data_IF_340717441346
#
_entry.id   IF_340717441346
#
_cell.length_a   1.000
_cell.length_b   1.000
_cell.length_c   1.000
_cell.angle_alpha   90.00
_cell.angle_beta   90.00
_cell.angle_gamma   90.00
#
_symmetry.space_group_name_H-M   'P 1'
#
loop_
_entity.id
_entity.type
_entity.pdbx_description
1 polymer ?
#
# COMPACT_ATOMS: atom_id res chain seq x y z
N UNK A 1 -10.92 -14.88 -4.10
CA UNK A 1 -9.69 -15.81 -4.52
C UNK A 1 -9.00 -14.73 -6.24
N UNK A 2 -8.06 -14.84 -6.28
CA UNK A 2 -7.07 -13.74 -7.24
C UNK A 2 -6.86 -14.35 -8.67
N UNK A 3 -7.15 -13.38 -9.33
CA UNK A 3 -6.41 -13.66 -10.70
C UNK A 3 -5.86 -12.90 -11.88
N UNK A 4 -5.11 -13.39 -12.78
CA UNK A 4 -4.31 -12.35 -13.44
C UNK A 4 -5.35 -12.39 -14.87
N UNK A 5 -5.15 -11.02 -15.27
CA UNK A 5 -5.77 -10.49 -16.71
C UNK A 5 -5.26 -9.65 -17.30
N UNK A 6 -5.00 -9.46 -18.79
CA UNK A 6 -4.60 -8.85 -19.90
C UNK A 6 -5.77 -7.20 -20.11
N UNK A 7 -7.27 -7.50 -19.97
CA UNK A 7 -8.34 -6.96 -20.19
C UNK A 7 -8.14 -5.12 -20.08
N UNK A 8 -6.79 -4.51 -19.90
CA UNK A 8 -6.81 -3.51 -19.55
C UNK A 8 -5.57 -3.03 -19.84
N UNK A 9 -5.29 -3.75 -21.02
CA UNK A 9 -3.50 -3.33 -21.76
C UNK A 9 -4.32 -2.04 -22.45
N UNK A 10 -5.47 -1.96 -22.95
CA UNK A 10 -5.82 -0.77 -23.75
C UNK A 10 -6.49 0.05 -23.49
N UNK A 11 -6.91 -0.34 -22.17
CA UNK A 11 -8.02 0.74 -21.01
C UNK A 11 -7.28 1.19 -20.45
N UNK A 12 -7.66 2.55 -19.68
CA UNK A 12 -7.11 2.86 -18.52
C UNK A 12 -7.83 2.57 -17.05
N UNK A 13 -7.26 2.25 -15.87
CA UNK A 13 -7.68 1.79 -15.17
C UNK A 13 -8.45 2.78 -14.15
N UNK A 14 -9.70 2.60 -13.49
CA UNK A 14 -9.91 3.59 -12.65
C UNK A 14 -9.52 3.62 -11.10
N UNK A 15 -9.19 4.65 -10.65
CA UNK A 15 -8.98 4.54 -9.07
C UNK A 15 -8.15 5.30 -9.09
N UNK A 16 -7.29 5.89 -10.00
CA UNK A 16 -5.83 6.73 -10.01
C UNK A 16 -6.02 7.81 -10.58
N UNK A 17 -5.56 8.97 -10.06
CA UNK A 17 -5.45 10.45 -10.61
C UNK A 17 -4.62 10.45 -11.83
N UNK A 18 -4.01 9.32 -12.34
CA UNK A 18 -3.35 9.31 -13.71
C UNK A 18 -4.12 8.12 -14.56
N UNK A 19 -3.81 8.31 -15.87
CA UNK A 19 -4.53 7.26 -16.80
C UNK A 19 -3.71 6.78 -16.98
N UNK A 20 -3.71 5.54 -16.30
CA UNK A 20 -2.30 4.09 -17.03
C UNK A 20 -3.20 3.16 -17.08
N UNK A 21 -2.55 2.30 -18.34
CA UNK A 21 -3.10 1.00 -18.46
C UNK A 21 -2.29 -0.12 -18.38
N UNK A 22 -1.72 -1.00 -17.65
CA UNK A 22 -1.40 -2.04 -17.18
C UNK A 22 -1.28 -3.19 -18.28
N UNK A 23 -0.17 -3.65 -18.46
CA UNK A 23 -0.73 -4.79 -19.41
C UNK A 23 -1.45 -5.77 -18.83
N UNK A 24 -0.38 -6.69 -17.73
CA UNK A 24 -1.30 -7.57 -17.12
C UNK A 24 -1.64 -7.10 -15.60
N UNK A 25 -2.10 -7.45 -14.93
CA UNK A 25 -2.56 -7.65 -13.36
C UNK A 25 -3.27 -8.56 -12.96
N UNK A 26 -2.65 -8.61 -11.28
CA UNK A 26 -3.24 -9.77 -10.63
C UNK A 26 -4.52 -8.96 -9.65
N UNK A 27 -5.45 -9.44 -9.45
CA UNK A 27 -6.30 -8.45 -8.49
C UNK A 27 -7.37 -9.60 -8.16
N UNK A 28 -8.05 -8.99 -7.14
CA UNK A 28 -9.20 -9.74 -6.49
C UNK A 28 -10.30 -10.34 -7.05
N UNK A 29 -10.58 -11.59 -7.61
CA UNK A 29 -11.88 -12.07 -8.69
C UNK A 29 -13.23 -11.75 -8.02
N UNK A 30 -13.32 -11.28 -7.21
CA UNK A 30 -14.70 -10.82 -6.48
C UNK A 30 -15.47 -9.70 -6.81
N UNK A 31 -14.40 -8.55 -7.20
CA UNK A 31 -14.41 -7.16 -7.39
C UNK A 31 -15.19 -7.31 -8.78
N UNK A 32 -16.61 -6.92 -8.95
CA UNK A 32 -17.20 -7.07 -10.30
C UNK A 32 -16.44 -5.68 -11.33
N UNK A 33 -15.18 -5.27 -10.90
CA UNK A 33 -14.99 -4.08 -11.66
C UNK A 33 -13.28 -3.62 -10.93
N UNK A 34 -12.06 -3.87 -12.28
CA UNK A 34 -10.77 -4.24 -11.78
C UNK A 34 -10.30 -2.70 -12.05
N UNK A 35 -9.89 -2.40 -10.73
CA UNK A 35 -9.84 -0.91 -10.01
C UNK A 35 -8.37 -0.48 -9.38
N UNK A 36 -7.38 0.42 -9.46
CA UNK A 36 -6.27 0.63 -8.96
C UNK A 36 -5.71 0.42 -7.42
N UNK A 37 -7.08 0.43 -6.36
CA UNK A 37 -7.25 0.10 -5.52
C UNK A 37 -7.36 -1.10 -4.94
N UNK A 38 -7.48 -1.91 -6.02
CA UNK A 38 -7.69 -3.22 -5.83
C UNK A 38 -6.93 -4.52 -6.44
N UNK A 39 -5.99 -3.98 -6.82
CA UNK A 39 -4.54 -4.44 -7.38
C UNK A 39 -4.03 -5.22 -6.93
N UNK A 40 -3.09 -6.44 -6.57
CA UNK A 40 -2.11 -6.67 -5.96
C UNK A 40 -0.84 -6.13 -6.62
N UNK A 41 -0.90 -6.63 -7.73
CA UNK A 41 0.32 -6.53 -8.47
C UNK A 41 -0.33 -5.91 -10.49
N UNK A 42 1.69 -5.23 -10.85
CA UNK A 42 1.31 -5.36 -12.23
C UNK A 42 2.03 -6.64 -13.13
N UNK A 43 2.21 -7.05 -13.99
CA UNK A 43 3.07 -7.61 -14.99
C UNK A 43 3.10 -7.09 -16.20
N UNK A 44 4.39 -6.25 -16.55
CA UNK A 44 4.65 -5.47 -17.21
C UNK A 44 4.93 -6.16 -18.53
N UNK A 45 4.55 -6.12 -19.76
CA UNK A 45 4.89 -6.89 -20.93
C UNK A 45 6.15 -6.01 -22.02
N UNK A 46 7.39 -6.02 -22.52
CA UNK A 46 8.22 -5.55 -23.01
C UNK A 46 8.68 -6.00 -24.54
N UNK A 47 8.45 -5.51 -25.39
CA UNK A 47 9.52 -6.34 -26.64
C UNK A 47 10.71 -5.48 -27.05
N UNK A 48 10.77 -4.22 -27.26
CA UNK A 48 11.78 -3.49 -27.98
C UNK A 48 12.83 -3.17 -26.24
N UNK A 49 14.33 -3.16 -27.37
CA UNK A 49 15.24 -3.01 -26.60
C UNK A 49 15.09 -1.83 -25.21
N UNK A 50 15.20 -2.32 -24.37
CA UNK A 50 15.59 -1.74 -22.82
C UNK A 50 16.81 -1.89 -22.08
N UNK A 51 17.22 -0.69 -21.46
CA UNK A 51 18.03 -0.37 -20.66
C UNK A 51 17.02 -0.89 -19.56
N UNK A 52 18.32 -1.55 -18.54
CA UNK A 52 18.74 -1.89 -17.01
C UNK A 52 17.72 -0.25 -16.34
N UNK A 53 18.53 0.92 -16.76
CA UNK A 53 17.59 1.90 -16.21
C UNK A 53 16.01 2.17 -16.69
N UNK A 54 15.54 2.28 -17.70
CA UNK A 54 14.47 1.65 -18.09
C UNK A 54 13.34 0.94 -17.93
N UNK A 55 13.97 -0.67 -17.42
CA UNK A 55 12.99 -1.68 -16.69
C UNK A 55 12.85 -0.80 -15.29
N UNK A 56 13.81 -0.42 -14.48
CA UNK A 56 13.44 0.19 -13.11
C UNK A 56 12.44 1.36 -12.90
N UNK A 57 12.47 2.35 -14.20
CA UNK A 57 12.04 3.57 -14.27
C UNK A 57 10.60 3.06 -14.40
N UNK A 58 10.17 2.12 -15.13
CA UNK A 58 8.74 1.05 -15.52
C UNK A 58 8.19 0.80 -14.43
N UNK A 59 9.34 0.23 -13.58
CA UNK A 59 8.38 -0.57 -12.26
C UNK A 59 8.57 0.13 -11.21
N UNK A 60 9.38 1.27 -11.03
CA UNK A 60 9.24 1.99 -10.10
C UNK A 60 7.72 3.22 -10.04
N UNK A 61 7.73 3.47 -11.53
CA UNK A 61 6.12 4.03 -11.68
C UNK A 61 4.78 2.94 -11.78
N UNK A 62 5.04 1.78 -11.69
CA UNK A 62 3.97 1.40 -11.00
C UNK A 62 3.99 0.68 -9.41
N UNK A 63 4.70 0.70 -8.64
CA UNK A 63 5.42 0.49 -8.06
C UNK A 63 4.36 2.10 -6.90
N UNK A 64 4.59 3.16 -7.50
CA UNK A 64 4.28 4.52 -7.22
C UNK A 64 2.87 4.83 -7.53
N UNK A 65 2.18 4.15 -8.28
CA UNK A 65 0.74 4.10 -8.81
C UNK A 65 0.02 3.28 -7.63
N UNK A 66 0.37 1.92 -6.95
CA UNK A 66 -0.20 1.43 -6.20
C UNK A 66 0.46 2.00 -4.95
N UNK A 67 0.78 2.61 -5.03
CA UNK A 67 1.20 3.54 -3.35
C UNK A 67 0.34 4.27 -3.29
N UNK A 68 0.09 5.24 -4.20
CA UNK A 68 -0.41 6.65 -4.63
C UNK A 68 -2.42 6.18 -4.13
N UNK A 69 -2.94 4.67 -5.00
CA UNK A 69 -4.22 4.22 -4.82
C UNK A 69 -4.61 3.40 -3.62
N UNK A 70 -3.46 2.49 -2.69
CA UNK A 70 -3.80 2.28 -1.83
C UNK A 70 -3.04 2.59 -0.43
N UNK A 71 -3.71 3.03 0.21
CA UNK A 71 -3.23 3.55 1.38
C UNK A 71 -2.91 2.34 3.09
N UNK A 72 -3.24 1.21 2.36
CA UNK A 72 -2.80 0.12 3.27
C UNK A 72 -1.53 -1.07 2.78
N UNK A 73 -0.82 -0.08 1.77
CA UNK A 73 0.30 -1.03 1.56
C UNK A 73 1.65 -0.69 2.36
N UNK A 74 2.32 -1.60 2.41
CA UNK A 74 3.46 -1.70 3.11
C UNK A 74 4.85 -1.25 1.94
N UNK A 75 4.49 -2.82 1.28
CA UNK A 75 5.57 -2.53 0.04
C UNK A 75 4.69 -3.39 -1.57
N UNK A 76 5.32 -3.07 -2.60
CA UNK A 76 4.84 -3.62 -4.04
C UNK A 76 5.73 -4.17 -4.48
N UNK A 77 5.44 -5.57 -5.12
CA UNK A 77 6.02 -6.10 -5.78
C UNK A 77 5.53 -5.77 -7.25
N UNK A 78 6.63 -5.62 -8.11
CA UNK A 78 5.88 -5.27 -9.55
C UNK A 78 6.98 -6.35 -10.57
N UNK A 79 6.06 -6.95 -11.53
CA UNK A 79 6.60 -7.38 -12.78
C UNK A 79 6.83 -7.13 -13.81
N UNK A 80 8.03 -7.65 -14.37
CA UNK A 80 8.27 -6.84 -16.11
C UNK A 80 8.77 -8.05 -16.63
N UNK A 81 8.63 -8.63 -18.03
CA UNK A 81 8.69 -9.44 -18.76
C UNK A 81 9.62 -9.16 -20.09
N UNK A 82 10.61 -8.58 -20.01
CA UNK A 82 11.20 -8.19 -21.55
C UNK A 82 11.92 -9.13 -22.59
N UNK A 83 11.09 -9.54 -23.24
CA UNK A 83 10.52 -10.72 -24.02
C UNK A 83 10.71 -12.00 -23.37
N UNK A 84 11.93 -12.87 -22.64
CA UNK A 84 11.58 -14.01 -21.93
C UNK A 84 12.19 -13.62 -20.86
N UNK A 85 12.70 -12.27 -20.44
CA UNK A 85 13.52 -12.51 -18.83
C UNK A 85 13.04 -11.68 -18.10
N UNK A 86 12.41 -12.52 -17.01
CA UNK A 86 11.64 -11.67 -16.03
C UNK A 86 12.41 -10.76 -14.99
N UNK A 87 11.96 -9.79 -14.79
CA UNK A 87 12.41 -9.05 -13.69
C UNK A 87 11.61 -9.03 -12.38
N UNK A 88 11.30 -8.93 -11.46
CA UNK A 88 10.86 -9.41 -10.34
C UNK A 88 11.43 -7.99 -9.26
N UNK A 89 10.84 -6.98 -9.13
CA UNK A 89 10.95 -5.70 -7.83
C UNK A 89 10.28 -5.40 -6.75
N UNK A 90 10.84 -5.62 -5.35
CA UNK A 90 10.07 -5.40 -4.31
C UNK A 90 10.49 -4.01 -4.10
N UNK A 91 9.34 -3.12 -3.93
CA UNK A 91 9.38 -1.65 -3.66
C UNK A 91 8.74 -1.22 -2.34
N UNK A 92 9.66 -1.01 -1.37
CA UNK A 92 8.96 -0.02 -0.55
C UNK A 92 9.11 1.23 0.23
N UNK A 93 8.63 2.04 0.99
CA UNK A 93 9.26 3.52 1.56
C UNK A 93 10.56 4.05 1.48
N UNK A 94 11.29 2.72 2.09
CA UNK A 94 12.82 3.11 2.04
C UNK A 94 13.53 3.20 0.96
N UNK A 95 13.06 2.38 -0.05
CA UNK A 95 13.38 2.10 -1.66
C UNK A 95 13.15 0.69 -2.40
N UNK A 96 13.92 0.18 -2.48
CA UNK A 96 13.64 -0.71 -3.75
C UNK A 96 14.80 -2.35 -3.65
N UNK A 97 13.97 -3.78 -3.74
CA UNK A 97 15.06 -4.59 -4.29
C UNK A 97 15.15 -5.51 -5.20
N UNK A 98 15.86 -5.41 -6.54
CA UNK A 98 15.45 -6.14 -7.53
C UNK A 98 16.20 -7.55 -7.64
N UNK A 99 15.66 -8.17 -7.59
CA UNK A 99 16.29 -9.77 -8.17
C UNK A 99 17.10 -10.10 -9.38
N UNK A 100 18.03 -10.39 -9.73
CA UNK A 100 18.60 -10.77 -10.73
C UNK A 100 17.39 -11.23 -12.12
N UNK A 101 17.25 -10.63 -13.39
CA UNK A 101 16.74 -11.52 -14.38
C UNK A 101 17.12 -12.75 -14.55
N UNK A 102 15.79 -13.35 -14.81
CA UNK A 102 15.65 -14.53 -15.64
C UNK A 102 15.12 -14.96 -16.81
N UNK A 103 15.24 -15.85 -18.07
CA UNK A 103 14.64 -16.24 -18.75
C UNK A 103 13.89 -17.43 -18.10
N UNK A 104 12.36 -17.31 -18.39
CA UNK A 104 11.15 -18.25 -18.24
C UNK A 104 11.33 -19.74 -19.22
N UNK A 105 11.91 -19.26 -20.01
CA UNK A 105 11.90 -20.75 -20.43
C UNK A 105 13.05 -21.50 -19.97
N UNK A 106 14.49 -21.36 -19.61
CA UNK A 106 15.03 -21.65 -18.75
C UNK A 106 14.57 -22.39 -17.77
N UNK A 107 14.14 -21.05 -16.62
CA UNK A 107 13.57 -21.53 -15.42
C UNK A 107 11.88 -21.45 -15.34
N UNK A 108 11.52 -22.78 -16.04
CA UNK A 108 9.38 -22.03 -16.01
C UNK A 108 8.92 -22.77 -14.68
N UNK A 109 9.99 -23.22 -13.98
CA UNK A 109 9.44 -23.72 -12.46
C UNK A 109 9.60 -22.55 -11.51
N UNK A 110 10.19 -21.50 -11.85
CA UNK A 110 10.51 -20.20 -10.85
C UNK A 110 9.79 -19.45 -11.48
N UNK A 111 9.45 -19.20 -12.91
CA UNK A 111 8.10 -18.57 -13.06
C UNK A 111 6.42 -19.10 -12.57
N UNK A 112 6.41 -20.26 -12.81
CA UNK A 112 5.40 -20.34 -12.31
C UNK A 112 5.05 -19.98 -10.72
N UNK A 113 6.32 -20.47 -10.11
CA UNK A 113 6.24 -20.26 -8.59
C UNK A 113 5.98 -18.81 -8.06
N UNK A 114 6.33 -17.87 -8.88
CA UNK A 114 6.42 -16.10 -8.56
C UNK A 114 4.97 -16.20 -8.65
N UNK A 115 4.41 -16.58 -9.96
CA UNK A 115 2.46 -16.10 -10.00
C UNK A 115 1.95 -16.80 -9.38
N UNK A 116 2.07 -18.12 -8.99
CA UNK A 116 1.02 -18.82 -7.62
C UNK A 116 1.51 -17.95 -6.27
N UNK A 117 2.93 -17.70 -6.00
CA UNK A 117 3.09 -17.68 -5.07
C UNK A 117 2.47 -15.95 -4.89
N UNK A 118 2.38 -15.10 -5.76
CA UNK A 118 1.13 -13.94 -5.47
C UNK A 118 -0.45 -14.38 -5.76
N UNK A 119 -0.91 -15.47 -6.77
CA UNK A 119 -1.70 -15.63 -6.61
C UNK A 119 -2.58 -16.22 -4.93
N UNK A 120 -2.12 -17.01 -4.30
CA UNK A 120 -1.97 -17.57 -2.97
C UNK A 120 -1.52 -17.24 -2.35
N UNK A 121 -0.81 -16.18 -1.74
CA UNK A 121 -0.44 -15.62 -0.57
C UNK A 121 -1.47 -15.28 -0.21
N UNK A 122 -1.00 -15.31 1.73
CA UNK A 122 -2.15 -14.19 2.57
C UNK A 122 -1.54 -12.94 2.32
N UNK A 123 -2.56 -12.03 2.43
CA UNK A 123 -2.22 -10.64 2.58
C UNK A 123 -1.32 -10.00 3.10
N UNK A 124 -1.21 -10.46 4.28
CA UNK A 124 0.39 -10.31 5.46
C UNK A 124 1.56 -10.43 4.61
N UNK A 125 1.69 -11.31 3.77
CA UNK A 125 2.64 -11.72 2.74
C UNK A 125 2.93 -10.61 1.38
N UNK A 126 1.73 -10.07 0.93
CA UNK A 126 1.58 -8.92 -0.05
C UNK A 126 1.78 -7.70 0.27
N UNK A 127 2.26 -7.58 1.33
CA UNK A 127 2.65 -6.37 2.30
C UNK A 127 0.98 -5.89 2.92
N UNK A 128 0.15 -6.20 2.94
CA UNK A 128 -1.32 -5.45 3.22
C UNK A 128 -0.62 -5.17 5.02
N UNK A 129 -1.48 -4.06 5.12
CA UNK A 129 -1.39 -3.85 6.81
C UNK A 129 -3.06 -4.80 7.42
N UNK A 130 -2.25 -5.34 8.00
CA UNK A 130 -3.67 -6.46 8.98
C UNK A 130 -3.69 -5.92 9.67
N UNK A 131 -3.41 -4.58 10.10
CA UNK A 131 -4.32 -3.98 11.08
C UNK A 131 -5.58 -2.99 10.63
N UNK A 132 -5.41 -3.05 9.32
CA UNK A 132 -6.31 -2.67 8.33
C UNK A 132 -7.57 -3.60 8.00
N UNK A 133 -8.79 -3.85 8.24
CA UNK A 133 -9.69 -4.83 7.99
C UNK A 133 -10.71 -4.37 7.45
N UNK A 134 -11.15 -4.72 6.00
CA UNK A 134 -12.25 -4.20 5.70
C UNK A 134 -13.57 -5.40 5.69
N UNK A 135 -14.46 -5.02 5.88
CA UNK A 135 -16.05 -5.16 6.27
C UNK A 135 -16.85 -4.89 5.30
N UNK A 136 -17.40 -5.79 4.10
CA UNK A 136 -18.34 -4.90 2.92
C UNK A 136 -17.49 -3.80 2.42
N UNK A 137 -17.93 -2.39 3.03
CA UNK A 137 -17.53 -1.24 2.67
C UNK A 137 -16.86 -0.58 3.28
N UNK A 138 -16.66 -0.77 4.30
CA UNK A 138 -16.75 -0.04 5.62
C UNK A 138 -15.44 -0.42 6.10
N UNK A 139 -14.31 0.01 6.33
CA UNK A 139 -12.86 -0.16 6.84
C UNK A 139 -12.77 0.59 8.09
N UNK A 140 -12.01 -0.93 9.09
CA UNK A 140 -11.80 -0.22 10.45
C UNK A 140 -10.54 -0.84 10.93
N UNK A 141 -9.62 0.32 11.51
CA UNK A 141 -7.88 -0.31 11.71
C UNK A 141 -8.36 -0.23 13.58
N UNK A 142 -7.83 -1.68 13.48
CA UNK A 142 -7.79 -2.61 14.91
C UNK A 142 -6.38 -2.04 15.21
N UNK A 143 -5.75 -1.85 16.38
CA UNK A 143 -4.33 -1.64 17.00
C UNK A 143 -4.35 -1.66 18.56
N UNK A 144 -3.98 -2.53 19.13
CA UNK A 144 -4.21 -2.56 20.84
C UNK A 144 -5.72 -2.87 21.29
N UNK A 145 -6.08 -1.55 21.73
CA UNK A 145 -7.18 -1.09 22.23
C UNK A 145 -7.91 -0.50 21.51
N UNK A 146 -7.37 0.21 20.46
CA UNK A 146 -8.52 1.47 19.45
C UNK A 146 -8.99 0.32 18.52
N UNK A 147 -10.46 0.72 18.19
CA UNK A 147 -11.11 0.15 17.31
C UNK A 147 -11.51 1.45 16.55
N UNK A 148 -11.06 1.77 15.35
CA UNK A 148 -11.67 3.29 14.74
C UNK A 148 -12.02 2.99 13.04
N UNK A 149 -13.39 3.43 12.84
CA UNK A 149 -13.65 3.17 11.71
C UNK A 149 -13.53 4.11 10.83
N UNK A 150 -12.76 4.04 9.88
CA UNK A 150 -11.84 4.38 8.88
C UNK A 150 -12.98 5.17 7.83
N UNK A 151 -13.29 6.67 7.89
CA UNK A 151 -14.78 7.13 7.26
C UNK A 151 -13.86 7.71 5.50
N UNK A 152 -12.36 8.06 5.90
CA UNK A 152 -11.86 8.37 4.32
C UNK A 152 -10.29 9.13 4.84
N UNK A 153 -9.72 8.11 3.41
CA UNK A 153 -8.37 8.83 3.76
C UNK A 153 -8.19 10.64 3.38
N UNK A 154 -7.42 11.17 3.95
CA UNK A 154 -7.28 12.44 4.11
C UNK A 154 -6.31 13.09 3.05
N UNK A 155 -4.91 12.11 3.41
CA UNK A 155 -3.74 12.21 2.28
C UNK A 155 -3.57 11.09 1.99
N UNK A 156 -2.40 10.65 1.42
CA UNK A 156 -1.74 9.37 0.93
C UNK A 156 -0.39 10.08 0.18
N UNK A 157 0.69 10.01 0.64
CA UNK A 157 2.07 10.14 0.33
C UNK A 157 1.90 10.09 -0.98
N UNK A 158 2.42 10.88 -2.32
CA UNK A 158 2.63 10.44 -3.89
C UNK A 158 3.84 10.19 -4.01
N UNK A 159 4.97 10.18 -3.32
CA UNK A 159 6.18 9.82 -2.96
C UNK A 159 6.29 8.54 -2.95
N UNK A 160 7.49 7.75 -4.03
CA UNK A 160 7.72 6.41 -3.95
C UNK A 160 8.48 5.90 -2.78
N UNK A 161 9.37 7.09 -2.04
CA UNK A 161 10.13 6.74 -1.26
C UNK A 161 10.13 8.11 -0.01
N UNK A 162 10.29 8.05 0.84
CA UNK A 162 10.25 8.56 2.30
C UNK A 162 9.39 7.99 3.21
N UNK A 163 8.96 8.74 4.13
CA UNK A 163 8.09 7.68 5.28
C UNK A 163 7.14 7.34 4.96
N UNK A 164 6.56 7.29 3.53
CA UNK A 164 5.19 7.06 3.30
C UNK A 164 4.01 7.00 3.46
N UNK A 165 4.00 8.74 4.07
CA UNK A 165 2.81 9.08 5.21
C UNK A 165 1.18 9.19 4.93
N UNK A 166 0.39 8.16 5.89
CA UNK A 166 -1.03 8.45 5.38
C UNK A 166 -1.84 8.52 6.50
N UNK A 167 -2.56 9.26 6.49
CA UNK A 167 -3.41 10.22 7.28
C UNK A 167 -5.33 10.03 6.54
N UNK A 168 -6.09 9.63 7.78
CA UNK A 168 -7.08 9.28 7.40
C UNK A 168 -8.04 9.87 8.94
N UNK A 169 -9.12 10.57 8.59
CA UNK A 169 -10.34 10.84 9.39
C UNK A 169 -11.05 9.68 9.92
N UNK A 170 -10.96 8.96 10.93
CA UNK A 170 -11.16 7.83 11.32
C UNK A 170 -12.89 8.20 12.86
N UNK A 171 -13.55 7.95 13.10
CA UNK A 171 -14.70 7.62 14.02
C UNK A 171 -13.91 6.68 15.08
N UNK A 172 -14.16 6.83 16.49
CA UNK A 172 -13.94 6.02 18.17
C UNK A 172 -15.29 5.12 17.80
N UNK A 173 -14.86 4.01 17.71
CA UNK A 173 -16.09 2.96 17.87
C UNK A 173 -16.39 2.62 19.54
N UNK A 174 -17.47 2.64 20.09
CA UNK A 174 -18.04 2.41 21.34
C UNK A 174 -17.04 1.52 22.45
N UNK A 175 -16.95 2.35 23.42
CA UNK A 175 -16.06 1.24 24.30
C UNK A 175 -14.04 1.61 23.86
N UNK A 176 -13.87 2.01 22.58
CA UNK A 176 -12.29 1.96 22.38
C UNK A 176 -11.33 2.78 22.80
N UNK A 177 -12.08 3.74 23.51
CA UNK A 177 -11.17 4.96 24.55
C UNK A 177 -12.17 5.04 26.10
N UNK A 178 -10.92 4.94 27.09
CA UNK A 178 -11.59 5.04 28.36
C UNK A 178 -11.52 6.28 28.92
N UNK A 179 -11.39 7.62 28.21
CA UNK A 179 -12.02 8.69 29.30
C UNK A 179 -13.11 8.97 28.69
N UNK A 180 -14.00 8.93 29.90
CA UNK A 180 -15.27 9.47 29.93
C UNK A 180 -16.06 9.14 29.19
N UNK A 181 -17.18 8.34 29.54
CA UNK A 181 -18.64 7.81 29.37
C UNK A 181 -19.42 8.74 28.35
N UNK A 182 -19.08 9.96 27.58
CA UNK A 182 -20.29 10.46 26.66
C UNK A 182 -19.86 11.07 25.42
N UNK A 183 -19.03 10.53 24.73
CA UNK A 183 -18.46 11.22 23.33
C UNK A 183 -19.34 9.98 22.71
N UNK A 184 -20.39 9.41 22.61
CA UNK A 184 -21.16 8.99 20.93
C UNK A 184 -20.30 10.37 19.77
N UNK A 185 -19.45 9.68 19.08
CA UNK A 185 -19.00 10.49 18.09
C UNK A 185 -17.48 11.21 18.32
N UNK A 186 -16.36 10.77 18.89
CA UNK A 186 -15.20 11.26 18.89
C UNK A 186 -14.92 10.95 17.86
N UNK A 187 -14.49 11.71 16.77
CA UNK A 187 -13.65 11.63 15.55
C UNK A 187 -11.71 12.43 15.67
N UNK A 188 -11.48 11.09 15.15
CA UNK A 188 -10.15 11.36 15.69
C UNK A 188 -9.16 11.54 13.77
N UNK A 189 -7.89 11.70 14.34
CA UNK A 189 -6.83 11.53 12.84
C UNK A 189 -6.07 10.74 13.23
N UNK A 190 -5.66 9.30 12.27
CA UNK A 190 -5.31 8.69 12.05
C UNK A 190 -3.87 9.12 11.81
N UNK A 191 -2.71 8.77 12.08
CA UNK A 191 -1.75 9.25 10.76
C UNK A 191 -0.53 7.91 11.03
N UNK A 192 -0.23 7.08 9.97
CA UNK A 192 0.25 6.14 10.14
C UNK A 192 1.93 6.91 8.73
N UNK A 193 3.26 6.06 9.79
CA UNK A 193 4.63 6.89 9.01
C UNK A 193 5.40 5.87 9.09
N UNK A 194 6.65 5.48 7.85
CA UNK A 194 7.73 4.80 8.84
C UNK A 194 8.05 5.39 8.98
N UNK A 195 8.62 5.44 10.49
CA UNK A 195 9.78 5.90 11.33
C UNK A 195 10.79 4.98 11.66
N UNK A 196 11.99 5.31 11.85
CA UNK A 196 12.91 4.72 12.11
C UNK A 196 12.91 4.30 13.68
N UNK A 197 12.61 3.12 14.13
CA UNK A 197 12.70 2.48 15.50
C UNK A 197 13.62 2.74 16.59
N UNK A 198 15.19 3.38 15.97
CA UNK A 198 16.10 3.87 16.67
C UNK A 198 16.13 5.10 16.96
N UNK A 199 14.98 6.13 16.80
CA UNK A 199 14.86 7.51 16.82
C UNK A 199 13.94 7.57 18.36
N UNK A 200 14.56 7.64 19.35
CA UNK A 200 13.72 7.61 20.13
C UNK A 200 12.78 9.24 20.56
N UNK A 201 12.56 10.08 19.56
CA UNK A 201 11.83 11.23 19.56
C UNK A 201 10.88 10.83 18.35
N UNK A 202 10.10 9.89 18.94
CA UNK A 202 8.68 9.58 17.78
C UNK A 202 8.11 11.59 17.91
N UNK A 203 6.91 11.33 16.95
CA UNK A 203 5.91 12.01 16.56
C UNK A 203 5.15 12.36 18.62
N UNK A 204 4.80 11.45 18.78
CA UNK A 204 4.00 11.48 19.66
C UNK A 204 4.93 12.07 21.02
N UNK A 205 5.99 11.00 21.45
CA UNK A 205 6.94 12.04 22.48
C UNK A 205 7.42 13.62 21.90
N UNK A 206 7.48 14.37 20.91
CA UNK A 206 7.01 15.22 20.36
C UNK A 206 5.82 15.97 20.73
N UNK A 207 4.82 16.05 20.54
CA UNK A 207 3.62 16.33 21.33
C UNK A 207 3.25 16.45 22.41
N UNK A 208 4.12 15.16 22.89
CA UNK A 208 3.90 15.38 24.66
C UNK A 208 4.50 16.47 25.10
N UNK A 209 5.40 16.48 24.72
CA UNK A 209 6.78 17.71 25.37
C UNK A 209 5.87 18.58 25.36
N UNK A 210 5.32 18.96 24.50
CA UNK A 210 5.14 20.36 23.19
C UNK A 210 3.55 20.44 24.43
N UNK A 211 3.13 19.73 25.10
CA UNK A 211 2.03 19.69 25.63
C UNK A 211 2.41 20.03 27.02
N UNK A 212 3.39 19.23 27.92
CA UNK A 212 4.12 20.01 29.09
C UNK A 212 3.91 21.35 29.27
N UNK A 213 5.08 21.75 28.15
CA UNK A 213 5.22 22.96 27.78
C UNK A 213 4.42 24.26 27.60
N UNK A 214 3.17 23.75 27.41
CA UNK A 214 1.85 24.75 27.02
C UNK A 214 1.58 25.21 25.98
N UNK A 215 2.32 24.66 25.16
CA UNK A 215 2.19 25.06 23.69
C UNK A 215 0.97 25.11 22.83
N UNK A 216 0.22 25.84 22.46
CA UNK A 216 -1.31 26.33 21.88
C UNK A 216 -1.38 25.55 20.94
N UNK A 217 -2.30 25.09 19.97
CA UNK A 217 -2.56 24.75 18.83
C UNK A 217 -1.83 23.35 18.34
N UNK A 218 -1.02 22.78 19.14
CA UNK A 218 -0.97 21.61 19.36
C UNK A 218 -2.61 20.35 19.13
N UNK A 219 -2.16 19.45 18.74
CA UNK A 219 -3.17 18.12 18.63
C UNK A 219 -3.03 17.46 19.97
N UNK A 220 -3.79 16.98 20.59
CA UNK A 220 -3.91 15.93 21.71
C UNK A 220 -3.78 14.53 21.22
N UNK A 221 -2.58 13.72 21.58
CA UNK A 221 -2.48 12.66 21.15
C UNK A 221 -2.93 11.42 21.68
N UNK A 222 -3.81 10.92 21.25
CA UNK A 222 -4.25 9.69 21.74
C UNK A 222 -4.12 8.47 22.09
N UNK A 223 -2.83 8.09 20.94
CA UNK A 223 -2.09 7.14 20.98
C UNK A 223 -1.59 6.87 20.03
N UNK A 224 0.05 6.32 20.21
CA UNK A 224 0.82 6.19 19.79
C UNK A 224 1.56 4.63 19.92
#
# INVERSE_FOLDING_TARGET
>A
GRSWTPAHSDTSLLGSCTHRRPDIVCYETECKKCDWRLLHTVLELKSGALSHSNIFTVMAKWAKTIFMCQDNRRFVLVLLLHKYELSLALFDRGGSIIADPFDIHDKPELFLHILFGITYAKEEYLSYDTHIATLSSDRYLVHAHLHLELLFTTFISDRIHGHGTVVWLAKATTGSYKQEKEKENLYVVVKTTWQDDNNPLTEGVILYILEKKGVKGIPTLIHE
#
